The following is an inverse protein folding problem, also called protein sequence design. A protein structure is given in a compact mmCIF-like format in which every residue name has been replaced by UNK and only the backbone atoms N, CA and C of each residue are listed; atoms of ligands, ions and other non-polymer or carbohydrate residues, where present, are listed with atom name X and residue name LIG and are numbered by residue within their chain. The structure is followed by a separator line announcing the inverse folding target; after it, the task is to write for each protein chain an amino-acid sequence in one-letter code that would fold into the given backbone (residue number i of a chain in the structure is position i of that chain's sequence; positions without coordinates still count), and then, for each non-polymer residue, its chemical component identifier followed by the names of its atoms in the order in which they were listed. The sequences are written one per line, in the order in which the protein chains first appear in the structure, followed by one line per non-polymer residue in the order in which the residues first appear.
data_IF_797779516226
#
_entry.id   IF_797779516226
#
_cell.length_a   1.000
_cell.length_b   1.000
_cell.length_c   1.000
_cell.angle_alpha   90.00
_cell.angle_beta   90.00
_cell.angle_gamma   90.00
#
_symmetry.space_group_name_H-M   'P 1'
#
loop_
_entity.id
_entity.type
_entity.pdbx_description
1 polymer ?
#
# COMPACT_ATOMS: atom_id res chain seq x y z
N UNK A 1 60.15 -28.03 45.04
CA UNK A 1 60.58 -27.12 43.86
C UNK A 1 58.79 -26.72 43.53
N UNK A 2 58.49 -25.99 43.29
CA UNK A 2 57.95 -24.61 41.99
C UNK A 2 56.46 -25.96 41.92
N UNK A 3 55.82 -25.45 41.90
CA UNK A 3 54.74 -24.33 41.57
C UNK A 3 54.66 -25.16 39.14
N UNK A 4 52.75 -25.01 39.57
CA UNK A 4 52.65 -24.82 38.60
C UNK A 4 51.09 -25.00 38.49
N UNK A 5 50.57 -23.87 38.82
CA UNK A 5 49.18 -23.22 39.27
C UNK A 5 48.60 -23.44 37.63
N UNK A 6 48.33 -24.18 37.45
CA UNK A 6 47.38 -24.59 36.09
C UNK A 6 46.38 -23.07 35.85
N UNK A 7 46.25 -22.00 35.29
CA UNK A 7 45.75 -21.10 35.32
C UNK A 7 44.11 -21.38 34.17
N UNK A 8 43.00 -21.71 35.21
CA UNK A 8 41.70 -21.65 34.59
C UNK A 8 40.90 -20.76 35.01
N UNK A 9 41.34 -19.99 35.76
CA UNK A 9 40.29 -18.42 36.42
C UNK A 9 40.24 -17.32 35.27
N UNK A 10 39.34 -17.24 34.35
CA UNK A 10 39.22 -16.00 33.80
C UNK A 10 37.98 -15.93 32.87
N UNK A 11 37.21 -15.99 33.52
CA UNK A 11 35.50 -15.99 33.13
C UNK A 11 35.71 -14.32 33.12
N UNK A 12 36.19 -13.89 32.15
CA UNK A 12 36.17 -12.00 32.43
C UNK A 12 34.69 -11.51 31.34
N UNK A 13 33.95 -12.22 31.96
CA UNK A 13 32.52 -11.68 31.27
C UNK A 13 31.59 -10.84 32.66
N UNK A 14 32.06 -9.08 32.01
CA UNK A 14 31.53 -8.18 32.96
C UNK A 14 30.08 -7.95 32.33
N UNK A 15 29.00 -9.09 32.88
CA UNK A 15 27.98 -8.61 33.12
C UNK A 15 27.32 -7.55 34.26
N UNK A 16 27.88 -6.00 32.90
CA UNK A 16 27.48 -5.02 33.58
C UNK A 16 25.90 -5.41 33.27
N UNK A 17 25.15 -5.17 34.12
CA UNK A 17 23.20 -5.01 33.73
C UNK A 17 23.30 -3.66 34.00
N UNK A 18 22.28 -3.52 32.50
CA UNK A 18 21.13 -2.25 32.83
C UNK A 18 20.94 -1.52 33.94
N UNK A 19 20.85 -0.18 34.11
CA UNK A 19 20.49 0.11 35.42
C UNK A 19 19.17 0.44 35.65
N UNK A 20 18.09 0.03 35.97
CA UNK A 20 16.70 0.28 36.01
C UNK A 20 16.10 1.96 35.33
N UNK A 21 17.10 3.15 36.00
CA UNK A 21 16.51 4.80 35.86
C UNK A 21 16.99 4.36 34.35
N UNK A 22 18.46 3.66 33.45
CA UNK A 22 18.59 4.04 31.89
C UNK A 22 17.42 3.15 31.07
N UNK A 23 17.05 2.09 31.51
CA UNK A 23 15.38 1.36 30.62
C UNK A 23 14.41 2.90 31.31
N UNK A 24 14.10 3.30 32.34
CA UNK A 24 12.85 3.77 32.96
C UNK A 24 13.01 5.52 31.58
N UNK A 25 14.49 6.09 31.79
CA UNK A 25 14.33 7.11 30.64
C UNK A 25 13.98 7.04 28.92
N UNK A 26 14.44 5.42 28.38
CA UNK A 26 14.43 5.35 27.62
C UNK A 26 12.65 5.06 27.11
N UNK A 27 11.87 4.31 27.90
CA UNK A 27 10.56 4.36 27.55
C UNK A 27 10.14 5.34 27.58
N UNK A 28 10.17 6.11 28.89
CA UNK A 28 9.89 8.00 28.77
C UNK A 28 9.85 8.10 27.40
N UNK A 29 11.05 8.58 26.68
CA UNK A 29 11.50 8.89 25.78
C UNK A 29 10.67 8.17 24.30
N UNK A 30 10.65 7.18 24.24
CA UNK A 30 10.23 6.50 23.10
C UNK A 30 8.39 6.39 23.42
N UNK A 31 7.99 6.58 24.62
CA UNK A 31 6.35 7.54 24.88
C UNK A 31 6.10 8.50 24.35
N UNK A 32 6.98 9.25 24.28
CA UNK A 32 6.67 10.91 23.90
C UNK A 32 6.68 10.84 22.01
N UNK A 33 7.97 10.17 21.60
CA UNK A 33 8.01 9.73 20.39
C UNK A 33 6.47 9.25 19.56
N UNK A 34 6.60 8.16 20.48
CA UNK A 34 5.48 7.28 19.54
C UNK A 34 4.04 7.75 19.34
N UNK A 35 3.53 9.15 20.40
CA UNK A 35 2.47 9.95 20.65
C UNK A 35 2.76 10.77 19.14
N UNK A 36 3.65 11.64 18.79
CA UNK A 36 3.53 12.24 18.16
C UNK A 36 3.69 11.91 16.45
N UNK A 37 4.36 10.68 16.11
CA UNK A 37 4.74 10.10 15.12
C UNK A 37 3.11 9.29 14.74
N UNK A 38 2.53 9.02 15.77
CA UNK A 38 1.01 8.49 15.30
C UNK A 38 0.53 9.35 14.88
N UNK A 39 0.16 10.74 14.83
CA UNK A 39 -0.40 12.01 14.13
C UNK A 39 0.49 12.49 13.02
N UNK A 40 1.85 12.62 12.92
CA UNK A 40 2.17 12.84 11.57
C UNK A 40 2.30 11.89 10.40
N UNK A 41 1.96 10.30 10.97
CA UNK A 41 1.65 9.03 10.24
C UNK A 41 0.38 9.25 9.31
N UNK A 42 -0.73 9.51 10.15
CA UNK A 42 -2.02 9.64 9.78
C UNK A 42 -2.70 11.07 8.59
N UNK A 43 -1.99 11.88 9.00
CA UNK A 43 -1.52 12.92 7.61
C UNK A 43 -0.73 12.74 6.45
N UNK A 44 0.17 11.55 6.41
CA UNK A 44 0.78 11.20 5.56
C UNK A 44 -0.06 10.14 4.27
N UNK A 45 -0.85 9.25 5.63
CA UNK A 45 -1.06 7.92 4.86
C UNK A 45 -2.63 8.65 3.89
N UNK A 46 -3.03 9.56 4.79
CA UNK A 46 -4.41 10.45 3.71
C UNK A 46 -3.89 11.03 3.01
N UNK A 47 -3.02 11.39 2.32
CA UNK A 47 -2.13 12.40 1.45
C UNK A 47 -1.52 11.06 0.21
N UNK A 48 -1.28 9.83 0.82
CA UNK A 48 -0.58 9.35 -0.37
C UNK A 48 -1.73 8.52 -0.83
N UNK A 49 -3.29 8.34 0.02
CA UNK A 49 -4.08 7.78 -0.50
C UNK A 49 -5.04 8.49 -1.52
N UNK A 50 -5.08 9.54 -1.30
CA UNK A 50 -5.59 10.77 -2.35
C UNK A 50 -4.63 10.74 -3.70
N UNK A 51 -3.62 10.89 -3.47
CA UNK A 51 -2.58 10.73 -4.40
C UNK A 51 -2.71 9.39 -5.45
N UNK A 52 -2.91 8.50 -5.09
CA UNK A 52 -2.96 7.09 -5.31
C UNK A 52 -4.82 7.28 -5.85
N UNK A 53 -5.05 7.52 -5.61
CA UNK A 53 -6.84 7.63 -5.92
C UNK A 53 -6.53 8.66 -7.33
N UNK A 54 -6.10 9.86 -7.07
CA UNK A 54 -5.68 10.88 -8.78
C UNK A 54 -5.31 10.07 -9.53
N UNK A 55 -4.08 8.96 -9.29
CA UNK A 55 -2.94 8.34 -10.18
C UNK A 55 -4.19 7.75 -11.22
N UNK A 56 -4.65 6.37 -10.17
CA UNK A 56 -5.39 5.60 -10.31
C UNK A 56 -6.32 5.94 -11.05
N UNK A 57 -7.27 6.92 -11.06
CA UNK A 57 -8.51 7.72 -12.15
C UNK A 57 -7.54 8.11 -13.59
N UNK A 58 -6.67 8.75 -13.47
CA UNK A 58 -5.79 9.50 -14.42
C UNK A 58 -5.52 7.86 -15.03
N UNK A 59 -5.21 6.88 -14.83
CA UNK A 59 -4.56 5.66 -15.54
C UNK A 59 -5.65 5.50 -16.19
N UNK A 60 -6.61 5.43 -15.54
CA UNK A 60 -7.75 4.72 -16.54
C UNK A 60 -8.53 5.84 -17.56
N UNK A 61 -8.82 6.84 -17.08
CA UNK A 61 -8.84 7.85 -18.00
C UNK A 61 -8.31 8.11 -19.54
N UNK A 62 -6.82 7.76 -19.81
CA UNK A 62 -6.04 7.34 -20.64
C UNK A 62 -6.27 6.02 -20.87
N UNK A 63 -6.35 5.12 -21.00
CA UNK A 63 -7.47 3.46 -20.96
C UNK A 63 -8.43 3.59 -21.51
N UNK A 64 -8.97 4.56 -21.24
CA UNK A 64 -10.48 4.46 -21.69
C UNK A 64 -10.22 5.70 -22.95
N UNK A 65 -9.74 6.90 -22.90
CA UNK A 65 -9.57 7.68 -24.56
C UNK A 65 -8.81 6.93 -25.27
N UNK A 66 -7.94 6.17 -24.64
CA UNK A 66 -6.92 5.53 -26.13
C UNK A 66 -7.58 4.26 -26.51
N UNK A 67 -8.28 3.46 -25.72
CA UNK A 67 -9.39 2.97 -26.29
C UNK A 67 -10.54 3.37 -27.91
N UNK A 68 -10.93 4.73 -27.06
CA UNK A 68 -11.92 5.20 -28.19
C UNK A 68 -10.80 5.93 -29.08
N UNK A 69 -9.82 6.04 -29.16
CA UNK A 69 -8.95 6.54 -30.31
C UNK A 69 -9.13 5.49 -31.42
N UNK A 70 -8.19 4.44 -30.53
CA UNK A 70 -8.00 3.47 -31.14
C UNK A 70 -8.76 2.52 -32.26
N UNK A 71 -10.35 2.69 -31.54
CA UNK A 71 -11.54 1.71 -32.06
C UNK A 71 -12.85 2.51 -32.97
N UNK A 72 -12.03 3.87 -32.41
CA UNK A 72 -12.99 4.59 -33.42
C UNK A 72 -14.90 4.66 -32.68
N UNK A 73 -14.95 4.25 -31.58
CA UNK A 73 -16.23 3.77 -30.62
C UNK A 73 -16.37 5.02 -29.19
N UNK A 74 -17.51 5.05 -29.24
CA UNK A 74 -18.01 6.10 -28.59
C UNK A 74 -18.55 5.16 -27.03
N UNK A 75 -18.38 3.77 -26.89
CA UNK A 75 -18.23 2.64 -26.09
C UNK A 75 -17.24 1.93 -25.90
N UNK A 76 -17.95 1.39 -24.56
CA UNK A 76 -16.46 0.27 -24.03
C UNK A 76 -17.70 -1.23 -24.14
N UNK A 77 -17.30 -2.24 -25.24
CA UNK A 77 -18.49 -2.83 -24.72
C UNK A 77 -18.45 -3.64 -23.84
N UNK A 78 -19.68 -4.36 -22.65
CA UNK A 78 -19.78 -5.12 -22.27
C UNK A 78 -20.47 -6.04 -22.02
N UNK A 79 -19.51 -7.37 -22.06
CA UNK A 79 -20.95 -8.30 -22.27
C UNK A 79 -21.28 -8.76 -21.21
N UNK A 80 -23.12 -8.59 -20.96
CA UNK A 80 -24.12 -9.57 -20.25
C UNK A 80 -23.69 -10.66 -20.65
N UNK A 81 -23.95 -11.34 -19.52
CA UNK A 81 -23.88 -13.28 -19.24
C UNK A 81 -25.29 -13.28 -19.22
N UNK A 82 -25.75 -14.22 -20.14
CA UNK A 82 -27.29 -14.82 -20.43
C UNK A 82 -27.83 -16.10 -18.95
N UNK A 83 -26.33 -16.22 -18.67
CA UNK A 83 -26.53 -17.27 -17.16
C UNK A 83 -25.66 -16.48 -16.20
N UNK A 84 -25.62 -16.27 -14.87
CA UNK A 84 -25.30 -15.64 -14.49
C UNK A 84 -23.80 -15.70 -13.47
N UNK A 85 -22.89 -14.53 -13.30
CA UNK A 85 -22.13 -14.74 -12.02
C UNK A 85 -20.93 -13.41 -12.43
N UNK A 86 -21.00 -12.59 -11.90
CA UNK A 86 -20.36 -10.95 -11.55
C UNK A 86 -20.15 -10.46 -12.72
N UNK A 87 -20.72 -9.34 -13.22
CA UNK A 87 -20.42 -8.65 -14.33
C UNK A 87 -19.44 -8.09 -14.87
N UNK A 88 -19.50 -8.73 -16.32
CA UNK A 88 -18.37 -7.97 -17.36
C UNK A 88 -18.44 -6.54 -16.81
N UNK A 89 -17.06 -6.11 -16.22
CA UNK A 89 -17.28 -4.34 -16.55
C UNK A 89 -16.22 -4.02 -17.55
N UNK A 90 -16.62 -2.39 -18.23
CA UNK A 90 -16.02 -2.14 -19.23
C UNK A 90 -14.34 -1.58 -18.78
N UNK A 91 -13.84 -1.97 -17.41
CA UNK A 91 -12.57 -1.84 -16.72
C UNK A 91 -12.18 -3.54 -17.04
N UNK A 92 -12.59 -4.50 -17.13
CA UNK A 92 -12.48 -5.74 -17.23
C UNK A 92 -12.09 -5.87 -18.99
N UNK A 93 -13.00 -5.32 -20.12
CA UNK A 93 -13.14 -5.44 -21.14
C UNK A 93 -11.80 -4.45 -21.46
N UNK A 94 -11.08 -3.26 -20.89
CA UNK A 94 -9.92 -2.62 -20.90
C UNK A 94 -8.82 -3.40 -20.97
N UNK A 95 -9.02 -3.88 -19.89
CA UNK A 95 -7.68 -4.53 -19.22
C UNK A 95 -7.37 -5.71 -20.31
N UNK A 96 -8.76 -6.96 -20.49
CA UNK A 96 -8.59 -7.65 -21.96
C UNK A 96 -8.11 -7.46 -23.13
N UNK A 97 -8.42 -6.23 -23.15
CA UNK A 97 -7.63 -5.36 -24.91
C UNK A 97 -6.44 -4.93 -24.28
N UNK A 98 -5.95 -5.27 -23.36
CA UNK A 98 -4.81 -4.41 -22.70
C UNK A 98 -4.53 -2.93 -22.77
N UNK A 99 -5.33 -2.22 -22.48
CA UNK A 99 -5.26 -0.60 -22.31
C UNK A 99 -5.23 -1.13 -20.86
N UNK A 100 -5.36 -1.52 -19.96
CA UNK A 100 -5.01 -1.52 -18.34
C UNK A 100 -4.33 -3.28 -17.96
N UNK A 101 -3.09 -2.60 -17.04
CA UNK A 101 -2.15 -3.62 -16.60
C UNK A 101 -3.22 -4.45 -15.65
N UNK A 102 -3.87 -3.61 -14.50
CA UNK A 102 -4.96 -4.27 -13.79
C UNK A 102 -6.34 -3.43 -13.68
N UNK A 103 -7.53 -4.40 -12.99
CA UNK A 103 -8.91 -3.49 -12.62
C UNK A 103 -8.36 -2.48 -11.43
N UNK A 104 -8.41 -1.75 -11.26
CA UNK A 104 -8.54 -0.74 -9.75
C UNK A 104 -9.45 -1.11 -9.10
N UNK A 105 -9.31 -1.35 -7.97
CA UNK A 105 -10.77 -1.51 -6.87
C UNK A 105 -10.92 -0.11 -6.69
N UNK A 106 -10.46 1.28 -6.46
CA UNK A 106 -10.42 2.48 -6.58
C UNK A 106 -11.52 3.10 -7.60
N UNK A 107 -11.62 2.91 -8.74
CA UNK A 107 -12.37 3.32 -9.89
C UNK A 107 -12.83 2.32 -10.85
N UNK A 108 -13.90 2.41 -10.98
CA UNK A 108 -14.75 1.71 -12.13
C UNK A 108 -14.74 2.12 -13.43
N UNK A 109 -14.59 2.02 -14.35
CA UNK A 109 -14.76 2.62 -15.57
C UNK A 109 -16.16 1.87 -16.15
N UNK A 110 -17.09 2.68 -17.07
CA UNK A 110 -18.26 2.30 -17.25
C UNK A 110 -18.16 2.05 -18.42
N UNK A 111 -19.51 1.44 -19.41
CA UNK A 111 -19.64 1.56 -20.67
C UNK A 111 -19.55 3.05 -21.71
N UNK A 112 -19.86 3.84 -20.96
CA UNK A 112 -19.66 5.16 -21.88
C UNK A 112 -18.57 6.00 -21.43
N UNK A 113 -17.63 5.37 -21.36
CA UNK A 113 -16.07 6.04 -20.55
C UNK A 113 -16.32 6.56 -19.37
N UNK A 114 -17.10 7.14 -18.69
CA UNK A 114 -17.45 7.60 -17.54
C UNK A 114 -16.92 7.01 -16.23
N UNK A 115 -16.11 7.89 -15.17
CA UNK A 115 -15.59 6.76 -14.01
C UNK A 115 -16.51 6.65 -12.85
N UNK A 116 -16.57 5.85 -12.07
CA UNK A 116 -17.30 5.59 -10.80
C UNK A 116 -16.32 5.44 -9.71
N UNK A 117 -16.41 6.60 -8.75
CA UNK A 117 -15.57 6.07 -7.81
C UNK A 117 -15.67 5.07 -6.92
N UNK A 118 -14.84 4.10 -6.25
CA UNK A 118 -15.72 3.16 -5.07
C UNK A 118 -14.43 3.42 -3.63
N UNK A 119 -14.84 2.93 -2.58
CA UNK A 119 -13.97 3.44 -1.42
C UNK A 119 -13.01 2.37 -1.98
N UNK A 120 -11.99 3.21 -1.35
CA UNK A 120 -11.57 4.42 -0.40
C UNK A 120 -11.55 5.60 -1.06
N UNK A 121 -11.56 6.01 -2.45
CA UNK A 121 -11.68 6.88 -3.20
C UNK A 121 -12.74 7.92 -3.10
N UNK A 122 -14.23 7.22 -2.72
CA UNK A 122 -15.59 7.56 -3.38
C UNK A 122 -15.59 9.16 -2.03
#
# INVERSE_FOLDING_TARGET
MNNHLDAAGASDGQDRGFTLVELLIVIVILGILASVTVFAVRGITNRGQNSACAADKRNIEVAVESYFAQNSSTSIPVATPATATVGATASETLKLAGYLREVSSAYAANSDGTLTASLPCS
#
